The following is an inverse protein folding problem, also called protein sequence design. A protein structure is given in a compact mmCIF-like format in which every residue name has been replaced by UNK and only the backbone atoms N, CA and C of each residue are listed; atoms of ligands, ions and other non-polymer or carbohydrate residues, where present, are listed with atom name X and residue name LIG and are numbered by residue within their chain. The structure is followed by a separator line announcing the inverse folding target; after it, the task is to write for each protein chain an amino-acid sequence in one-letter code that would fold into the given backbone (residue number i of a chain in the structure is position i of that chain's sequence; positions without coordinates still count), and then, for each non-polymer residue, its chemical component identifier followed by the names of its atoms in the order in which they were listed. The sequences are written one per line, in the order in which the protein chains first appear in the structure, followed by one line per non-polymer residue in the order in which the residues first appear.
data_IF_815115831841
#
_entry.id   IF_815115831841
#
_cell.length_a   1.000
_cell.length_b   1.000
_cell.length_c   1.000
_cell.angle_alpha   90.00
_cell.angle_beta   90.00
_cell.angle_gamma   90.00
#
_symmetry.space_group_name_H-M   'P 1'
#
loop_
_entity.id
_entity.type
_entity.pdbx_description
1 polymer ?
#
# COMPACT_ATOMS: atom_id res chain seq x y z
N UNK A 1 -12.05 12.39 9.26
CA UNK A 1 -12.23 12.62 7.53
C UNK A 1 -11.78 11.89 6.55
N UNK A 2 -12.42 12.27 5.48
CA UNK A 2 -11.42 11.44 4.17
C UNK A 2 -10.50 11.56 4.10
N UNK A 3 -9.11 10.64 3.98
CA UNK A 3 -7.53 11.13 3.87
C UNK A 3 -7.09 11.59 2.54
N UNK A 4 -6.76 12.58 2.54
CA UNK A 4 -5.83 12.94 1.13
C UNK A 4 -5.16 11.91 0.63
N UNK A 5 -4.89 11.01 0.66
CA UNK A 5 -3.80 9.69 0.33
C UNK A 5 -3.82 8.49 0.65
N UNK A 6 -4.50 7.25 0.40
CA UNK A 6 -4.12 5.93 0.96
C UNK A 6 -3.06 5.66 0.34
N UNK A 7 -2.14 4.60 1.13
CA UNK A 7 -1.08 4.25 0.97
C UNK A 7 -1.05 2.62 1.50
N UNK A 8 -1.47 1.79 0.33
CA UNK A 8 -1.39 -0.01 0.47
C UNK A 8 -0.18 -0.59 0.18
N UNK A 9 -0.21 -1.34 1.29
CA UNK A 9 0.78 -2.67 0.99
C UNK A 9 0.31 -3.39 -0.39
N UNK A 10 0.72 -4.03 -1.25
CA UNK A 10 0.33 -5.00 -1.93
C UNK A 10 0.50 -6.53 -1.72
N UNK A 11 1.61 -7.24 -0.86
CA UNK A 11 1.34 -8.95 -0.68
C UNK A 11 0.55 -8.92 0.50
N UNK A 12 -0.26 -9.64 0.03
CA UNK A 12 -1.67 -10.66 1.44
C UNK A 12 -2.31 -9.19 2.20
N UNK A 13 -1.63 -7.87 1.29
CA UNK A 13 -2.70 -7.00 1.78
C UNK A 13 -3.75 -6.42 0.66
N UNK A 14 -3.61 -5.77 -0.67
CA UNK A 14 -4.00 -5.73 -1.51
C UNK A 14 -4.11 -6.94 -2.72
N UNK A 15 -3.21 -7.81 -2.55
CA UNK A 15 -3.55 -8.89 -3.44
C UNK A 15 -3.29 -9.99 -2.59
N UNK A 16 -3.73 -11.15 -3.01
CA UNK A 16 -3.11 -12.47 -2.25
C UNK A 16 -1.69 -13.19 -2.28
N UNK A 17 -1.10 -12.55 -3.62
CA UNK A 17 0.47 -12.72 -3.43
C UNK A 17 0.96 -13.04 -2.25
N UNK A 18 2.23 -13.88 -2.19
CA UNK A 18 3.08 -14.09 -1.17
C UNK A 18 3.92 -13.04 -1.32
N UNK A 19 4.63 -12.56 -0.24
CA UNK A 19 5.78 -11.74 -0.30
C UNK A 19 6.85 -11.80 -1.28
N UNK A 20 6.84 -11.13 -2.36
CA UNK A 20 8.01 -10.59 -3.60
C UNK A 20 7.70 -12.32 -4.58
N UNK A 21 6.66 -12.74 -4.34
CA UNK A 21 6.19 -13.45 -5.66
C UNK A 21 5.69 -12.20 -6.82
N UNK A 22 5.67 -13.14 -7.92
CA UNK A 22 4.89 -12.28 -9.12
C UNK A 22 3.68 -12.03 -9.26
N UNK A 23 2.87 -11.62 -9.30
CA UNK A 23 1.24 -11.75 -9.12
C UNK A 23 0.97 -12.41 -10.76
N UNK A 24 0.14 -12.80 -10.38
CA UNK A 24 -0.18 -13.80 -11.83
C UNK A 24 -1.94 -13.50 -12.12
N UNK A 25 -2.60 -13.48 -13.00
CA UNK A 25 -3.88 -13.42 -13.78
C UNK A 25 -4.29 -15.01 -13.75
N UNK A 26 -5.53 -15.01 -13.21
CA UNK A 26 -6.13 -16.39 -12.69
C UNK A 26 -5.35 -17.62 -11.69
N UNK A 27 -4.36 -17.47 -10.90
CA UNK A 27 -3.40 -17.53 -9.59
C UNK A 27 -4.01 -16.94 -8.15
N UNK A 28 -3.99 -15.57 -8.65
CA UNK A 28 -4.24 -14.24 -7.73
C UNK A 28 -5.17 -13.65 -7.76
N UNK A 29 -5.61 -13.18 -6.41
CA UNK A 29 -6.86 -12.07 -6.62
C UNK A 29 -6.50 -10.68 -5.91
N UNK A 30 -7.30 -10.16 -6.25
CA UNK A 30 -7.06 -8.86 -5.22
C UNK A 30 -8.22 -8.66 -4.70
N UNK A 31 -8.13 -8.34 -3.15
CA UNK A 31 -9.39 -7.93 -2.33
C UNK A 31 -9.99 -7.13 -2.50
N UNK A 32 -11.62 -7.55 -2.68
CA UNK A 32 -12.74 -6.85 -3.49
C UNK A 32 -12.86 -5.25 -2.59
N UNK A 33 -12.83 -5.59 -1.25
CA UNK A 33 -12.90 -4.34 -0.79
C UNK A 33 -12.08 -3.19 -0.91
N UNK A 34 -10.42 -3.47 -0.82
CA UNK A 34 -9.74 -2.81 -1.11
C UNK A 34 -9.62 -2.31 -2.34
N UNK A 35 -10.32 -2.80 -3.66
CA UNK A 35 -10.20 -2.57 -4.73
C UNK A 35 -11.47 -1.46 -4.74
N UNK A 36 -12.31 -1.50 -4.53
CA UNK A 36 -13.58 -0.64 -3.88
C UNK A 36 -12.93 0.77 -3.46
N UNK A 37 -12.28 0.32 -2.73
CA UNK A 37 -11.12 1.98 -1.89
C UNK A 37 -10.47 2.48 -3.13
N UNK A 38 -9.80 1.61 -4.10
CA UNK A 38 -9.28 2.01 -5.07
C UNK A 38 -9.80 2.92 -6.01
N UNK A 39 -10.89 2.34 -6.39
CA UNK A 39 -12.48 3.03 -7.59
C UNK A 39 -12.69 4.27 -7.14
N UNK A 40 -13.00 4.30 -6.03
CA UNK A 40 -13.55 5.61 -5.18
C UNK A 40 -12.42 6.55 -4.55
N UNK A 41 -11.31 6.31 -4.53
CA UNK A 41 -10.69 7.18 -3.72
C UNK A 41 -9.52 7.68 -4.79
N UNK A 42 -9.55 9.13 -5.14
CA UNK A 42 -8.80 9.24 -6.53
C UNK A 42 -7.12 8.97 -6.10
N UNK A 43 -6.67 9.16 -4.86
CA UNK A 43 -5.13 9.08 -4.67
C UNK A 43 -4.38 8.23 -3.81
N UNK A 44 -4.31 6.78 -4.30
CA UNK A 44 -3.99 5.51 -4.09
C UNK A 44 -2.66 5.71 -4.04
N UNK A 45 -1.97 5.07 -3.94
CA UNK A 45 -0.57 4.43 -4.46
C UNK A 45 -0.57 2.88 -3.33
N UNK A 46 0.44 2.46 -4.48
CA UNK A 46 1.30 0.90 -3.58
C UNK A 46 2.49 1.47 -3.38
N UNK A 47 2.77 0.84 -1.90
CA UNK A 47 4.74 0.89 -1.29
C UNK A 47 4.43 -0.77 -1.11
N UNK A 48 5.30 -1.04 -1.87
CA UNK A 48 5.88 -2.30 -1.34
C UNK A 48 7.30 -2.38 -1.33
N UNK A 49 7.55 -3.74 -0.65
CA UNK A 49 8.83 -4.22 -0.82
C UNK A 49 8.95 -5.23 -2.05
N UNK A 50 8.42 -5.75 -2.58
CA UNK A 50 8.09 -6.64 -4.05
C UNK A 50 8.95 -5.43 -4.76
N UNK A 51 10.25 -6.27 -5.34
CA UNK A 51 10.83 -5.79 -6.92
C UNK A 51 10.33 -5.94 -7.61
N UNK A 52 9.33 -6.77 -7.62
CA UNK A 52 8.39 -6.60 -9.05
C UNK A 52 7.09 -5.58 -9.59
N UNK A 53 7.82 -4.59 -9.48
CA UNK A 53 6.83 -3.33 -10.13
C UNK A 53 6.17 -3.61 -11.17
N UNK A 54 6.97 -3.57 -12.11
CA UNK A 54 6.27 -4.21 -13.75
C UNK A 54 4.85 -5.03 -13.64
N UNK A 55 5.03 -5.96 -12.94
CA UNK A 55 4.60 -7.11 -12.46
C UNK A 55 3.02 -6.52 -11.89
N UNK A 56 3.13 -5.98 -11.33
CA UNK A 56 2.05 -5.35 -10.14
C UNK A 56 1.31 -4.61 -10.88
N UNK A 57 1.88 -3.54 -11.82
CA UNK A 57 1.24 -2.61 -12.46
C UNK A 57 0.23 -3.03 -13.35
N UNK A 58 1.08 -3.94 -13.98
CA UNK A 58 0.77 -5.12 -15.17
C UNK A 58 -0.55 -5.49 -14.44
N UNK A 59 -0.77 -6.36 -13.06
CA UNK A 59 -1.43 -7.40 -13.12
C UNK A 59 -2.86 -6.28 -12.44
N UNK A 60 -2.43 -5.51 -11.83
CA UNK A 60 -3.26 -4.14 -11.34
C UNK A 60 -4.58 -3.57 -13.01
N UNK A 61 -3.99 -3.71 -13.72
CA UNK A 61 -4.30 -2.49 -14.91
C UNK A 61 -5.48 -3.42 -15.50
N UNK A 62 -4.74 -5.35 -15.57
CA UNK A 62 -5.76 -6.11 -15.93
C UNK A 62 -7.03 -6.46 -15.22
N UNK A 63 -6.62 -6.62 -14.05
CA UNK A 63 -7.94 -6.85 -12.86
C UNK A 63 -8.64 -5.16 -12.56
N UNK A 64 -8.57 -4.29 -13.69
CA UNK A 64 -9.27 -2.99 -13.34
C UNK A 64 -9.17 -1.94 -12.31
N UNK A 65 -8.51 -2.34 -11.53
CA UNK A 65 -7.79 -1.79 -10.43
C UNK A 65 -6.81 -0.41 -10.53
N UNK A 66 -7.79 0.75 -10.29
CA UNK A 66 -7.13 2.35 -10.65
C UNK A 66 -6.30 2.63 -9.21
N UNK A 67 -4.64 2.61 -9.25
CA UNK A 67 -3.91 3.29 -8.65
C UNK A 67 -2.74 4.24 -9.28
N UNK A 68 -2.63 5.10 -8.46
CA UNK A 68 -1.86 6.40 -8.98
C UNK A 68 -0.61 6.08 -9.10
N UNK A 69 0.28 4.95 -8.55
CA UNK A 69 1.25 4.46 -8.56
C UNK A 69 2.05 3.55 -8.11
N UNK A 70 3.21 2.99 -7.91
CA UNK A 70 3.82 1.69 -7.44
C UNK A 70 4.98 2.19 -6.86
N UNK A 71 5.14 2.04 -6.03
CA UNK A 71 6.60 2.69 -5.10
C UNK A 71 7.41 1.18 -4.71
N UNK A 72 8.41 0.98 -5.37
CA UNK A 72 9.04 -0.61 -4.95
C UNK A 72 10.76 -0.09 -4.37
N UNK A 73 10.20 -0.10 -2.88
CA UNK A 73 12.00 0.22 -1.91
C UNK A 73 12.48 -0.85 -2.79
N UNK A 74 12.85 -1.91 -3.25
CA UNK A 74 13.98 -2.42 -3.15
C UNK A 74 14.61 -2.04 -4.71
N UNK A 75 14.07 -1.38 -5.72
CA UNK A 75 14.38 -1.06 -6.77
C UNK A 75 14.65 1.31 -6.50
N UNK A 76 13.75 1.57 -5.47
CA UNK A 76 13.98 2.75 -5.02
C UNK A 76 15.13 2.93 -4.19
N UNK A 77 16.12 2.15 -4.32
CA UNK A 77 17.19 2.49 -3.72
C UNK A 77 17.54 1.84 -1.68
N UNK A 78 16.21 0.75 -1.74
CA UNK A 78 16.41 0.19 -0.36
C UNK A 78 15.80 0.95 0.32
N UNK A 79 14.65 1.75 0.15
CA UNK A 79 14.45 3.23 1.22
C UNK A 79 12.96 1.84 2.17
N UNK A 80 12.78 2.83 3.25
CA UNK A 80 11.70 2.07 4.00
C UNK A 80 10.07 2.75 3.25
N UNK A 81 9.40 1.54 3.98
CA UNK A 81 7.61 2.48 3.92
C UNK A 81 8.01 4.03 4.48
N UNK A 82 7.69 4.35 5.25
CA UNK A 82 8.13 5.26 6.42
C UNK A 82 8.58 6.53 5.28
N UNK A 83 9.73 6.10 5.06
CA UNK A 83 10.29 7.21 4.47
C UNK A 83 9.53 7.74 2.77
N UNK A 84 9.17 6.40 2.17
CA UNK A 84 8.35 7.11 0.95
C UNK A 84 6.63 7.78 1.33
N UNK A 85 6.35 7.40 2.47
CA UNK A 85 4.75 7.83 3.36
C UNK A 85 4.97 9.34 3.72
N UNK A 86 6.50 9.63 4.30
CA UNK A 86 6.21 10.81 4.63
C UNK A 86 7.02 12.11 3.58
N UNK A 87 7.84 11.65 2.83
CA UNK A 87 8.01 12.50 1.37
C UNK A 87 6.54 12.63 0.71
N UNK A 88 5.55 11.37 0.26
CA UNK A 88 4.03 11.58 -0.49
C UNK A 88 3.57 12.57 0.67
N UNK A 89 3.17 12.45 2.00
CA UNK A 89 2.68 13.57 2.52
C UNK A 89 3.37 14.64 2.34
N UNK A 90 4.39 15.15 2.29
CA UNK A 90 5.28 16.41 2.35
C UNK A 90 4.55 16.83 1.22
N UNK A 91 4.77 16.52 0.21
CA UNK A 91 4.18 16.90 -1.31
C UNK A 91 2.94 17.22 -1.10
N UNK A 92 1.83 16.67 -0.45
CA UNK A 92 0.88 17.06 -0.78
C UNK A 92 0.52 18.07 0.12
N UNK A 93 1.44 19.25 0.65
CA UNK A 93 1.45 20.45 1.74
C UNK A 93 1.08 19.79 3.24
N UNK A 94 1.62 18.87 3.73
CA UNK A 94 1.21 17.88 4.94
C UNK A 94 0.68 17.30 5.70
N UNK A 95 -0.57 17.12 3.77
CA UNK A 95 -2.22 16.54 4.31
C UNK A 95 -2.00 15.16 5.46
N UNK A 96 -3.10 14.78 5.57
CA UNK A 96 -3.33 13.46 6.10
C UNK A 96 -4.14 12.21 5.20
N UNK A 97 -2.87 11.30 5.47
CA UNK A 97 -3.44 9.81 5.11
C UNK A 97 -3.55 8.60 5.86
N UNK A 98 -3.89 7.37 4.65
CA UNK A 98 -4.45 6.31 5.48
C UNK A 98 -2.93 5.19 5.16
N UNK A 99 -2.66 4.72 5.92
CA UNK A 99 -1.74 3.89 5.81
C UNK A 99 -1.79 2.20 6.04
N UNK A 100 -2.44 1.13 5.04
CA UNK A 100 -2.49 -0.18 5.24
C UNK A 100 -1.44 -1.25 4.78
N UNK A 101 -1.67 -2.21 5.66
CA UNK A 101 -0.97 -3.10 5.84
C UNK A 101 -0.61 -4.26 6.18
N UNK A 102 -0.57 -5.99 5.97
CA UNK A 102 -0.81 -6.91 7.17
C UNK A 102 0.42 -7.26 7.82
N UNK A 103 1.19 -6.60 7.80
CA UNK A 103 2.54 -6.49 8.69
C UNK A 103 2.74 -5.38 9.83
N UNK A 104 2.26 -5.98 11.10
CA UNK A 104 2.14 -5.07 12.40
C UNK A 104 3.42 -4.01 12.10
N UNK A 105 5.14 -4.67 11.89
CA UNK A 105 5.83 -4.10 12.26
C UNK A 105 6.96 -2.76 11.06
N UNK A 106 5.69 -3.18 10.03
CA UNK A 106 5.82 -2.11 9.05
C UNK A 106 4.63 -0.81 9.47
N UNK A 107 3.99 -1.13 10.02
CA UNK A 107 2.79 0.11 10.32
C UNK A 107 3.45 0.58 11.68
N UNK A 108 3.81 0.00 12.76
CA UNK A 108 4.43 0.61 13.85
C UNK A 108 6.30 0.93 13.24
N UNK A 109 7.03 0.96 12.41
CA UNK A 109 8.32 1.78 11.88
C UNK A 109 8.51 3.24 12.51
N UNK A 110 9.21 3.31 13.45
CA UNK A 110 9.72 4.41 14.32
C UNK A 110 9.46 5.62 13.37
N UNK A 111 10.06 5.51 11.83
CA UNK A 111 9.59 6.64 11.04
C UNK A 111 8.66 6.79 11.07
N UNK A 112 7.80 6.27 11.14
CA UNK A 112 5.78 6.91 11.29
C UNK A 112 5.31 7.71 12.76
N UNK A 113 5.98 7.41 13.33
CA UNK A 113 5.85 8.01 14.85
C UNK A 113 5.57 9.44 14.72
N UNK A 114 5.93 10.15 14.36
CA UNK A 114 5.79 12.05 14.24
C UNK A 114 4.48 12.39 13.55
N UNK A 115 4.45 11.60 12.40
CA UNK A 115 2.99 11.89 11.39
C UNK A 115 2.04 11.71 12.09
N UNK A 116 2.06 9.94 13.49
CA UNK A 116 1.07 9.56 13.86
C UNK A 116 0.74 10.56 14.77
N UNK A 117 1.30 10.90 15.54
CA UNK A 117 1.28 11.58 16.92
C UNK A 117 0.88 13.66 16.16
N UNK A 118 1.22 13.97 15.29
CA UNK A 118 0.54 15.25 14.61
C UNK A 118 -0.62 14.77 14.35
N UNK A 119 -1.25 13.84 13.90
CA UNK A 119 -2.89 13.48 13.41
C UNK A 119 -2.54 13.39 11.98
N UNK A 120 -1.53 13.10 11.44
CA UNK A 120 -1.23 13.12 10.07
C UNK A 120 -1.24 11.96 9.10
N UNK A 121 -0.90 11.05 9.68
CA UNK A 121 -1.17 9.65 9.40
C UNK A 121 -2.16 8.71 10.35
N UNK A 122 -3.03 7.91 10.01
CA UNK A 122 -3.82 7.17 9.99
C UNK A 122 -3.20 5.78 9.82
N UNK A 123 -3.15 4.56 10.22
CA UNK A 123 -2.87 3.64 10.15
C UNK A 123 -4.08 1.82 10.32
N UNK A 124 -3.87 1.47 9.45
CA UNK A 124 -4.29 0.40 9.72
C UNK A 124 -4.01 -1.05 9.48
N UNK A 125 -4.32 -2.13 10.50
CA UNK A 125 -3.89 -3.38 10.17
C UNK A 125 -4.52 -4.29 9.13
N UNK A 126 -4.46 -4.68 8.22
CA UNK A 126 -5.18 -5.16 7.29
C UNK A 126 -5.43 -6.91 7.74
N UNK A 127 -6.26 -7.50 8.11
CA UNK A 127 -6.55 -9.28 8.12
C UNK A 127 -7.08 -9.31 7.13
N UNK A 128 -6.59 -10.34 6.14
CA UNK A 128 -7.36 -11.03 5.06
C UNK A 128 -8.20 -12.13 5.83
N UNK A 129 -9.69 -11.97 5.40
CA UNK A 129 -10.54 -13.28 5.98
C UNK A 129 -10.24 -14.42 5.38
N UNK A 130 -9.94 -15.78 6.46
CA UNK A 130 -9.75 -17.08 5.68
C UNK A 130 -8.18 -17.35 5.77
N UNK A 131 -7.33 -16.15 5.90
CA UNK A 131 -5.74 -16.60 6.49
C UNK A 131 -5.75 -17.78 7.37
N UNK A 132 -5.43 -19.25 7.60
CA UNK A 132 -4.51 -19.80 8.62
C UNK A 132 -3.63 -19.27 9.11
N UNK A 133 -3.62 -19.09 10.18
CA UNK A 133 -2.29 -18.88 10.96
C UNK A 133 -0.82 -19.70 10.38
#
# INVERSE_FOLDING_TARGET
SKPAVVFLDFDRTLATTKSGASPLVGSHAVDPDLAAVCAEHRNVRIVTRSSRKEDIEAFLAAKDVPVLGVHSLRRDGRRSKAEVIAEELGALGGAHGLFVDDDIRELTEPGLAGLVEEGRLQRLLFVRAGGKE
#
